data_IF_329904447660
#
_entry.id   IF_329904447660
#
_cell.length_a   1.000
_cell.length_b   1.000
_cell.length_c   1.000
_cell.angle_alpha   90.00
_cell.angle_beta   90.00
_cell.angle_gamma   90.00
#
_symmetry.space_group_name_H-M   'P 1'
#
loop_
_entity.id
_entity.type
_entity.pdbx_description
1 polymer ?
#
# COMPACT_ATOMS: atom_id res chain seq x y z
N UNK A 1 10.98 -13.82 -15.37
CA UNK A 1 9.85 -13.32 -15.47
C UNK A 1 9.44 -12.40 -15.37
N UNK A 2 8.23 -11.38 -15.99
CA UNK A 2 8.03 -9.82 -16.29
C UNK A 2 6.67 -9.92 -15.82
N UNK A 3 6.74 -8.51 -14.32
CA UNK A 3 6.22 -8.24 -14.01
C UNK A 3 4.38 -8.17 -14.27
N UNK A 4 4.37 -7.77 -15.73
CA UNK A 4 3.54 -7.39 -16.49
C UNK A 4 2.28 -8.95 -16.71
N UNK A 5 3.22 -10.12 -16.65
CA UNK A 5 2.88 -11.50 -16.77
C UNK A 5 1.79 -11.21 -15.91
N UNK A 6 2.38 -11.71 -14.39
CA UNK A 6 2.41 -11.89 -13.25
C UNK A 6 0.91 -11.34 -12.62
N UNK A 7 0.74 -9.93 -13.35
CA UNK A 7 -0.51 -9.04 -13.09
C UNK A 7 -1.06 -9.36 -13.87
N UNK A 8 -1.49 -10.02 -15.30
CA UNK A 8 -2.40 -10.64 -16.19
C UNK A 8 -2.91 -11.55 -15.53
N UNK A 9 -1.86 -12.84 -14.89
CA UNK A 9 -2.26 -13.78 -14.19
C UNK A 9 -3.19 -13.50 -12.67
N UNK A 10 -3.03 -12.13 -12.21
CA UNK A 10 -3.52 -11.94 -11.06
C UNK A 10 -4.71 -11.41 -11.84
N UNK A 11 -5.26 -10.64 -12.29
CA UNK A 11 -6.22 -10.06 -12.91
C UNK A 11 -7.12 -11.25 -13.41
N UNK A 12 -6.68 -12.59 -14.35
CA UNK A 12 -7.52 -13.43 -14.36
C UNK A 12 -7.81 -14.25 -13.39
N UNK A 13 -7.21 -14.42 -12.00
CA UNK A 13 -8.09 -14.81 -10.84
C UNK A 13 -8.76 -14.12 -10.39
N UNK A 14 -8.47 -12.71 -10.14
CA UNK A 14 -9.32 -11.63 -9.68
C UNK A 14 -11.05 -11.99 -10.38
N UNK A 15 -11.18 -12.15 -11.70
CA UNK A 15 -11.93 -11.96 -13.14
C UNK A 15 -12.93 -13.26 -13.05
N UNK A 16 -12.15 -14.30 -12.46
CA UNK A 16 -12.76 -15.90 -12.42
C UNK A 16 -13.07 -16.20 -11.28
N UNK A 17 -12.99 -15.70 -10.11
CA UNK A 17 -12.93 -16.10 -9.10
C UNK A 17 -12.80 -17.14 -8.15
N UNK A 18 -11.51 -17.55 -8.86
CA UNK A 18 -10.80 -18.91 -8.85
C UNK A 18 -9.57 -18.49 -8.28
N UNK A 19 -9.19 -19.21 -7.17
CA UNK A 19 -7.82 -19.07 -6.49
C UNK A 19 -7.28 -20.27 -6.84
N UNK A 20 -7.23 -20.39 -8.16
CA UNK A 20 -6.13 -21.56 -8.92
C UNK A 20 -4.73 -21.38 -8.01
N UNK A 21 -3.78 -22.28 -8.03
CA UNK A 21 -2.55 -22.29 -7.23
C UNK A 21 -1.84 -21.70 -7.85
N UNK A 22 -1.08 -20.39 -7.91
CA UNK A 22 -0.06 -19.56 -8.21
C UNK A 22 1.04 -21.00 -8.13
N UNK A 23 1.76 -20.53 -9.49
CA UNK A 23 3.05 -21.65 -9.68
C UNK A 23 4.14 -21.10 -8.72
N UNK A 24 5.48 -22.33 -8.14
CA UNK A 24 5.76 -21.39 -7.32
C UNK A 24 7.66 -20.49 -8.10
N UNK A 25 7.44 -20.23 -9.77
CA UNK A 25 8.37 -19.40 -10.05
C UNK A 25 7.60 -18.03 -10.15
N UNK A 26 6.25 -17.94 -9.97
CA UNK A 26 5.34 -17.23 -10.18
C UNK A 26 5.41 -16.12 -8.25
N UNK A 27 4.93 -17.20 -7.15
CA UNK A 27 5.14 -16.89 -5.78
C UNK A 27 6.58 -16.51 -5.69
N UNK A 28 7.65 -16.77 -6.05
CA UNK A 28 9.01 -16.12 -5.81
C UNK A 28 9.36 -15.03 -6.21
N UNK A 29 8.82 -14.74 -7.78
CA UNK A 29 9.18 -13.49 -8.06
C UNK A 29 8.16 -12.62 -7.58
N UNK A 30 6.77 -12.85 -6.76
CA UNK A 30 6.23 -11.65 -5.95
C UNK A 30 6.70 -11.59 -4.59
N UNK A 31 7.53 -12.53 -4.47
CA UNK A 31 8.01 -12.23 -2.42
C UNK A 31 9.07 -11.43 -2.95
N UNK A 32 10.24 -11.00 -4.18
CA UNK A 32 11.26 -10.59 -4.14
C UNK A 32 10.91 -9.05 -5.21
N UNK A 33 10.10 -9.22 -5.24
CA UNK A 33 9.22 -7.63 -6.37
C UNK A 33 8.33 -6.61 -5.82
N UNK A 34 8.90 -5.69 -5.65
CA UNK A 34 8.32 -4.21 -4.74
C UNK A 34 6.88 -3.92 -5.34
N UNK A 35 6.78 -4.32 -6.80
CA UNK A 35 6.13 -4.07 -8.30
C UNK A 35 4.48 -4.61 -7.93
N UNK A 36 5.26 -6.10 -8.16
CA UNK A 36 3.99 -6.87 -7.76
C UNK A 36 3.67 -7.29 -6.07
N UNK A 37 4.13 -7.25 -5.37
CA UNK A 37 3.36 -6.54 -3.78
C UNK A 37 2.58 -5.86 -3.94
N UNK A 38 2.83 -4.62 -3.84
CA UNK A 38 2.34 -3.37 -3.81
C UNK A 38 0.82 -4.08 -4.36
N UNK A 39 1.09 -4.57 -6.10
CA UNK A 39 -0.32 -4.85 -7.12
C UNK A 39 -1.19 -5.80 -6.27
N UNK A 40 -0.55 -6.91 -5.73
CA UNK A 40 -1.61 -7.86 -4.64
C UNK A 40 -1.98 -7.35 -3.52
N UNK A 41 -0.96 -6.33 -2.91
CA UNK A 41 -2.39 -5.16 -1.84
C UNK A 41 -3.12 -4.51 -2.17
N UNK A 42 -3.18 -4.01 -3.50
CA UNK A 42 -3.89 -3.33 -4.22
C UNK A 42 -5.34 -4.08 -4.74
N UNK A 43 -5.34 -5.68 -4.71
CA UNK A 43 -6.03 -6.31 -5.21
C UNK A 43 -6.86 -6.84 -4.03
N UNK A 44 -6.01 -7.03 -2.59
CA UNK A 44 -6.31 -7.56 -1.77
C UNK A 44 -7.48 -6.84 -0.97
N UNK A 45 -6.92 -4.90 -1.09
CA UNK A 45 -7.51 -3.93 -0.64
C UNK A 45 -8.82 -3.95 -1.30
N UNK A 46 -9.35 -4.25 -2.83
CA UNK A 46 -9.97 -4.47 -3.60
C UNK A 46 -10.94 -5.28 -3.23
N UNK A 47 -10.57 -6.74 -2.79
CA UNK A 47 -11.35 -7.96 -2.42
C UNK A 47 -12.02 -7.87 -1.06
N UNK A 48 -11.16 -7.65 -0.33
CA UNK A 48 -11.22 -7.67 1.34
C UNK A 48 -11.81 -6.83 1.96
N UNK A 49 -11.93 -5.56 1.49
CA UNK A 49 -12.56 -4.31 2.18
C UNK A 49 -12.05 -4.23 3.62
N UNK A 50 -10.81 -4.42 4.01
CA UNK A 50 -10.01 -4.09 5.08
C UNK A 50 -9.17 -3.05 4.74
N UNK A 51 -8.90 -1.72 4.93
CA UNK A 51 -7.63 -1.22 4.37
C UNK A 51 -6.21 -1.30 5.63
N UNK A 52 -5.20 -2.13 4.65
CA UNK A 52 -4.37 -2.15 6.04
C UNK A 52 -3.74 -0.95 5.88
N UNK A 53 -3.03 -0.11 6.85
CA UNK A 53 -2.46 0.72 7.50
C UNK A 53 -0.79 0.08 7.04
N UNK A 54 -0.43 1.20 6.59
CA UNK A 54 1.09 0.98 5.42
C UNK A 54 2.09 0.30 6.17
N UNK A 55 2.39 -0.32 5.56
CA UNK A 55 3.58 -1.45 6.08
C UNK A 55 5.08 0.01 6.00
N UNK A 56 5.47 0.09 7.56
CA UNK A 56 6.44 1.38 7.25
C UNK A 56 7.38 0.23 6.47
N UNK A 57 9.14 0.94 5.93
CA UNK A 57 9.92 0.53 5.45
C UNK A 57 10.23 -0.96 6.54
N UNK A 58 10.62 -1.80 5.47
CA UNK A 58 10.89 -3.45 6.15
C UNK A 58 11.79 -2.76 7.20
N UNK A 59 11.76 -3.14 8.59
CA UNK A 59 12.45 -2.69 9.10
C UNK A 59 13.84 -3.61 9.28
N UNK A 60 14.69 -2.47 9.56
CA UNK A 60 16.37 -3.52 9.31
C UNK A 60 16.63 -4.31 9.79
N UNK A 61 16.99 -5.81 9.53
CA UNK A 61 16.72 -7.05 10.43
C UNK A 61 17.15 -6.71 11.96
N UNK A 62 17.70 -5.67 12.18
CA UNK A 62 18.26 -5.23 13.86
C UNK A 62 17.21 -4.54 14.52
N UNK A 63 16.52 -4.14 13.99
CA UNK A 63 15.34 -3.22 15.00
C UNK A 63 14.39 -4.46 14.74
N UNK A 64 13.75 -5.54 13.90
CA UNK A 64 12.87 -6.42 14.27
C UNK A 64 12.80 -6.82 15.12
N UNK A 65 13.91 -7.68 15.83
CA UNK A 65 13.86 -8.31 17.34
C UNK A 65 13.11 -7.37 18.43
N UNK A 66 13.54 -6.08 18.73
CA UNK A 66 12.90 -5.07 18.92
C UNK A 66 10.90 -5.16 19.53
N UNK A 67 11.18 -4.74 18.16
CA UNK A 67 9.29 -4.59 17.58
C UNK A 67 8.07 -5.92 17.40
N UNK A 68 9.20 -7.29 17.30
CA UNK A 68 8.66 -8.13 16.95
C UNK A 68 7.99 -8.83 18.33
N UNK A 69 8.54 -9.23 19.16
CA UNK A 69 8.03 -9.03 20.65
C UNK A 69 6.10 -8.55 20.81
N UNK A 70 6.91 -7.05 20.66
CA UNK A 70 5.56 -6.09 20.76
C UNK A 70 4.76 -6.62 19.66
N UNK A 71 5.19 -6.82 18.55
CA UNK A 71 4.09 -6.90 17.19
C UNK A 71 3.08 -8.36 18.19
N UNK A 72 3.77 -9.29 18.39
CA UNK A 72 3.31 -10.92 18.84
C UNK A 72 2.40 -10.47 19.63
N UNK A 73 2.81 -10.08 20.62
CA UNK A 73 1.59 -9.59 21.55
C UNK A 73 0.52 -8.83 21.84
N UNK A 74 0.80 -7.81 20.82
CA UNK A 74 -0.72 -7.26 20.28
C UNK A 74 -1.80 -8.19 19.04
N UNK A 75 -0.80 -8.56 18.19
CA UNK A 75 -1.87 -9.60 17.91
C UNK A 75 -2.75 -10.81 18.39
N UNK A 76 -1.92 -11.57 18.93
CA UNK A 76 -2.60 -12.11 20.44
C UNK A 76 -3.76 -11.21 21.10
N UNK A 77 -3.44 -10.47 21.30
CA UNK A 77 -4.60 -9.45 22.41
C UNK A 77 -5.98 -9.29 21.51
N UNK A 78 -4.96 -8.50 20.46
CA UNK A 78 -5.92 -8.04 19.51
C UNK A 78 -5.84 -8.77 18.29
N UNK A 79 -6.29 -9.40 17.46
CA UNK A 79 -5.68 -9.80 15.72
C UNK A 79 -5.86 -8.61 15.29
N UNK A 80 -5.11 -8.15 14.52
CA UNK A 80 -4.95 -7.16 12.97
C UNK A 80 -4.47 -5.69 13.95
N UNK A 81 -4.56 -5.76 15.15
CA UNK A 81 -3.77 -4.40 15.38
C UNK A 81 -2.60 -4.32 15.65
N UNK A 82 -1.62 -5.48 15.57
CA UNK A 82 -0.14 -5.31 15.59
C UNK A 82 -0.13 -5.07 14.33
N UNK A 83 -0.75 -5.14 12.95
CA UNK A 83 -0.65 -5.05 11.86
C UNK A 83 -0.75 -3.50 11.60
N UNK A 84 -1.51 -2.79 12.56
CA UNK A 84 -1.93 -1.09 12.49
C UNK A 84 -0.76 -0.78 13.30
N UNK A 85 -0.06 -1.01 14.46
CA UNK A 85 0.75 -0.23 15.18
C UNK A 85 2.28 -0.52 14.70
N UNK A 86 2.60 -1.94 14.36
CA UNK A 86 4.03 -2.14 13.78
C UNK A 86 4.04 -2.62 12.50
N UNK A 87 3.92 -1.67 11.44
CA UNK A 87 3.98 -2.16 10.02
C UNK A 87 4.67 -2.64 9.42
N UNK A 88 5.73 -2.13 10.14
CA UNK A 88 7.25 -2.26 9.72
C UNK A 88 7.79 -4.11 9.36
N UNK A 89 6.91 -4.68 11.35
CA UNK A 89 7.30 -5.80 11.61
C UNK A 89 6.53 -6.31 10.50
N UNK A 90 5.29 -6.46 9.99
CA UNK A 90 4.05 -7.10 9.43
C UNK A 90 4.41 -7.41 7.92
N UNK A 91 5.23 -6.37 7.62
CA UNK A 91 5.88 -5.84 6.00
C UNK A 91 6.29 -7.11 6.05
N UNK A 92 7.82 -7.12 7.10
CA UNK A 92 8.68 -7.81 6.84
C UNK A 92 8.61 -9.26 7.10
N UNK A 93 7.95 -9.51 7.94
CA UNK A 93 7.14 -11.03 8.15
C UNK A 93 6.63 -11.56 6.90
N UNK A 94 6.54 -10.98 6.16
CA UNK A 94 5.56 -11.36 4.85
C UNK A 94 6.55 -11.12 3.85
N UNK A 95 7.84 -10.98 3.88
CA UNK A 95 8.70 -10.68 2.85
C UNK A 95 9.90 -11.83 3.24
N UNK A 96 10.14 -11.73 4.17
CA UNK A 96 11.46 -12.62 5.50
C UNK A 96 11.33 -14.22 5.76
N UNK A 97 10.83 -15.14 5.14
CA UNK A 97 10.87 -16.74 5.46
C UNK A 97 11.51 -16.86 6.90
N UNK A 98 12.15 -16.22 7.33
CA UNK A 98 13.14 -16.45 8.15
C UNK A 98 12.65 -16.00 9.56
N UNK A 99 12.60 -14.36 9.54
CA UNK A 99 11.87 -14.03 10.26
C UNK A 99 10.20 -14.29 10.92
N UNK A 100 9.56 -14.66 9.69
CA UNK A 100 8.35 -15.37 9.47
C UNK A 100 8.12 -16.58 10.55
N UNK A 101 9.56 -17.38 10.34
CA UNK A 101 9.26 -19.30 11.31
C UNK A 101 9.94 -18.35 12.56
N UNK A 102 10.52 -17.57 13.16
CA UNK A 102 10.78 -16.93 14.03
C UNK A 102 9.51 -16.27 15.14
N UNK A 103 9.16 -15.64 14.51
CA UNK A 103 7.21 -14.87 15.00
C UNK A 103 6.67 -16.41 14.91
N UNK A 104 6.40 -17.46 14.22
CA UNK A 104 5.50 -18.58 14.38
C UNK A 104 6.06 -19.50 16.03
N UNK A 105 7.43 -19.30 15.97
CA UNK A 105 7.69 -20.43 17.26
C UNK A 105 7.31 -19.40 17.85
N UNK A 106 8.08 -18.16 18.58
CA UNK A 106 7.56 -17.14 19.31
C UNK A 106 6.49 -17.55 19.76
N UNK A 107 5.51 -16.88 18.76
CA UNK A 107 3.90 -17.05 19.16
C UNK A 107 3.42 -18.67 19.60
N UNK A 108 3.86 -19.45 19.56
CA UNK A 108 3.66 -20.84 20.07
C UNK A 108 4.09 -21.32 21.01
N UNK A 109 5.55 -21.07 21.33
CA UNK A 109 6.15 -20.81 22.39
C UNK A 109 4.90 -19.87 23.81
N UNK A 110 4.62 -18.92 23.44
CA UNK A 110 3.82 -17.70 24.38
C UNK A 110 2.89 -18.77 23.95
N UNK A 111 1.94 -18.89 23.13
CA UNK A 111 0.35 -20.03 23.92
C UNK A 111 0.29 -20.97 24.52
N UNK A 112 1.61 -22.10 24.80
CA UNK A 112 2.05 -22.76 25.70
C UNK A 112 2.38 -22.34 27.14
N UNK A 113 2.97 -21.00 27.14
CA UNK A 113 3.27 -20.29 28.31
C UNK A 113 2.12 -19.21 29.03
N UNK A 114 1.15 -19.61 28.63
CA UNK A 114 0.04 -18.49 28.87
C UNK A 114 -0.93 -18.83 30.41
N UNK A 115 0.16 -19.18 31.53
CA UNK A 115 -0.60 -19.25 32.62
C UNK A 115 0.16 -18.28 33.33
N UNK A 116 1.22 -17.42 33.50
CA UNK A 116 1.77 -16.56 34.23
C UNK A 116 1.89 -14.84 33.41
N UNK A 117 1.20 -13.85 34.51
CA UNK A 117 1.29 -12.48 34.01
C UNK A 117 2.20 -12.24 34.81
N UNK A 118 2.88 -11.19 34.38
CA UNK A 118 3.59 -10.10 34.73
C UNK A 118 4.10 -8.87 34.17
N UNK A 119 4.08 -7.79 34.87
CA UNK A 119 4.04 -6.42 33.96
C UNK A 119 5.45 -5.74 33.90
N UNK A 120 5.94 -5.02 32.70
CA UNK A 120 7.13 -3.98 32.68
C UNK A 120 6.82 -2.58 31.58
N UNK A 121 8.07 -1.92 31.94
CA UNK A 121 7.45 -0.44 31.09
C UNK A 121 7.98 -0.68 30.17
N UNK A 122 7.74 0.63 29.52
CA UNK A 122 8.56 1.03 28.36
C UNK A 122 10.05 2.11 28.16
N UNK A 123 10.71 2.02 27.19
CA UNK A 123 11.71 3.33 26.53
C UNK A 123 11.46 3.64 25.56
N UNK A 124 11.74 5.23 25.29
CA UNK A 124 12.18 5.97 24.07
C UNK A 124 12.80 5.86 22.92
N UNK A 125 12.29 6.05 22.36
CA UNK A 125 13.14 6.65 20.88
C UNK A 125 13.93 7.44 20.37
N UNK A 126 15.14 7.43 19.85
CA UNK A 126 16.27 7.89 19.11
C UNK A 126 16.16 8.46 17.44
N UNK A 127 17.17 8.83 16.80
CA UNK A 127 16.51 10.36 15.97
C UNK A 127 16.86 10.31 14.03
N UNK A 128 16.61 11.52 13.80
CA UNK A 128 16.33 11.43 12.01
C UNK A 128 17.73 11.17 11.41
N UNK A 129 17.21 10.62 10.18
CA UNK A 129 18.04 10.58 9.00
C UNK A 129 17.87 11.63 8.03
N UNK A 130 19.33 12.14 7.42
CA UNK A 130 19.01 13.67 6.52
C UNK A 130 18.87 12.91 5.59
N UNK A 131 17.69 13.54 4.58
CA UNK A 131 17.20 13.06 3.12
C UNK A 131 18.00 14.08 2.36
N UNK A 132 18.93 14.64 2.07
CA UNK A 132 19.64 15.29 1.23
C UNK A 132 20.51 14.85 0.55
N UNK A 133 21.16 13.43 1.01
CA UNK A 133 22.21 13.08 0.04
C UNK A 133 21.59 11.35 -0.95
N UNK A 134 20.65 11.37 -0.62
CA UNK A 134 20.46 10.30 -1.78
C UNK A 134 19.91 10.65 -2.95
N UNK A 135 19.93 12.15 -3.74
CA UNK A 135 19.31 12.32 -4.78
C UNK A 135 20.12 12.63 -6.03
N UNK A 136 21.56 12.52 -5.35
CA UNK A 136 22.60 12.79 -6.16
C UNK A 136 22.63 11.60 -7.09
N UNK A 137 22.15 10.16 -6.82
CA UNK A 137 22.37 9.16 -7.81
C UNK A 137 20.90 9.07 -8.19
N UNK A 138 20.10 9.07 -8.22
CA UNK A 138 19.09 8.89 -9.31
C UNK A 138 19.20 8.94 -10.17
N UNK A 139 18.97 8.09 -11.25
CA UNK A 139 19.30 8.43 -12.49
C UNK A 139 18.35 8.59 -13.64
N UNK A 140 18.79 9.01 -14.56
CA UNK A 140 18.03 9.93 -15.17
C UNK A 140 16.88 9.24 -16.13
N UNK A 141 16.80 7.76 -15.73
CA UNK A 141 16.68 6.68 -16.47
C UNK A 141 15.03 6.38 -15.60
N UNK A 142 14.49 7.23 -14.81
CA UNK A 142 13.43 7.09 -14.00
C UNK A 142 12.25 7.83 -14.92
N UNK A 143 12.17 7.46 -15.62
CA UNK A 143 10.96 7.52 -16.94
C UNK A 143 10.40 5.74 -16.96
N UNK A 144 9.60 4.92 -16.34
CA UNK A 144 8.27 5.02 -17.24
C UNK A 144 7.52 5.18 -16.21
N UNK A 145 6.18 4.99 -17.01
CA UNK A 145 5.23 4.46 -15.79
C UNK A 145 5.43 4.18 -14.42
N UNK A 146 4.90 4.00 -13.57
CA UNK A 146 5.06 3.64 -12.07
C UNK A 146 4.30 2.22 -11.67
N UNK A 147 3.22 2.65 -12.33
CA UNK A 147 1.98 1.81 -11.89
C UNK A 147 0.99 1.70 -12.94
N UNK A 148 0.58 0.57 -13.47
CA UNK A 148 -0.84 0.47 -14.21
C UNK A 148 -1.52 -0.63 -13.75
N UNK A 149 -2.82 -0.01 -13.25
CA UNK A 149 -3.87 -0.64 -12.91
C UNK A 149 -5.02 -1.11 -13.59
N UNK A 150 -5.31 -2.40 -14.39
CA UNK A 150 -6.17 -2.64 -15.31
C UNK A 150 -7.42 -1.92 -14.34
N UNK A 151 -8.14 -2.76 -15.56
CA UNK A 151 -9.94 -2.66 -15.48
C UNK A 151 -10.52 -3.25 -14.66
N UNK A 152 -10.09 -4.69 -14.13
CA UNK A 152 -11.04 -5.40 -12.94
C UNK A 152 -10.59 -5.26 -11.94
N UNK A 153 -9.44 -4.57 -11.84
CA UNK A 153 -8.99 -4.18 -10.39
C UNK A 153 -9.44 -2.50 -10.09
N UNK A 154 -9.47 -1.79 -11.27
CA UNK A 154 -10.63 -0.57 -10.99
C UNK A 154 -12.00 -0.49 -10.63
N UNK A 155 -12.40 -1.62 -11.06
CA UNK A 155 -13.66 -1.96 -11.58
C UNK A 155 -14.32 -2.06 -9.96
N UNK A 156 -13.42 -2.95 -9.00
CA UNK A 156 -13.64 -3.51 -8.00
C UNK A 156 -13.64 -2.29 -6.76
N UNK A 157 -12.18 -1.72 -7.44
CA UNK A 157 -11.84 -0.52 -6.22
C UNK A 157 -12.74 0.71 -6.60
N UNK A 158 -13.41 1.17 -7.28
CA UNK A 158 -14.82 2.22 -7.82
C UNK A 158 -15.91 1.64 -7.33
N UNK A 159 -16.26 0.13 -7.09
CA UNK A 159 -17.65 -0.33 -6.51
C UNK A 159 -17.48 -0.31 -4.89
N UNK A 160 -16.15 -0.45 -4.56
CA UNK A 160 -15.79 -0.43 -3.07
C UNK A 160 -16.04 0.74 -2.72
N UNK A 161 -15.34 1.98 -3.20
CA UNK A 161 -15.06 3.23 -2.58
C UNK A 161 -16.75 4.02 -2.62
N UNK A 162 -17.76 3.30 -3.81
CA UNK A 162 -19.21 4.01 -3.74
C UNK A 162 -19.81 3.41 -2.60
N UNK A 163 -19.57 1.66 -2.35
CA UNK A 163 -20.14 1.17 -1.16
C UNK A 163 -19.79 1.63 0.21
N UNK A 164 -18.61 2.66 0.31
CA UNK A 164 -18.06 3.09 1.67
C UNK A 164 -18.49 4.41 1.14
N UNK A 165 -18.71 5.15 0.73
CA UNK A 165 -18.86 6.47 0.22
C UNK A 165 -20.21 7.15 1.35
N UNK A 166 -21.44 5.98 1.18
CA UNK A 166 -22.53 5.94 1.41
C UNK A 166 -22.24 5.94 3.18
N UNK A 167 -21.30 5.29 3.96
CA UNK A 167 -20.91 5.17 5.55
C UNK A 167 -19.69 6.27 6.12
N UNK A 168 -18.94 6.71 4.99
CA UNK A 168 -18.35 8.27 5.35
C UNK A 168 -18.43 9.71 5.08
N UNK A 169 -19.84 9.80 4.44
CA UNK A 169 -20.30 11.18 4.23
C UNK A 169 -20.36 11.75 5.85
N UNK A 170 -20.06 11.22 6.70
CA UNK A 170 -20.24 11.88 8.35
C UNK A 170 -18.74 12.43 8.54
N UNK A 171 -17.76 12.21 8.07
CA UNK A 171 -16.15 12.75 8.72
C UNK A 171 -15.89 13.75 7.75
N UNK A 172 -16.10 15.25 8.01
CA UNK A 172 -15.52 16.13 7.21
C UNK A 172 -14.74 16.49 8.56
N UNK A 173 -13.77 15.81 8.63
CA UNK A 173 -12.33 15.99 9.98
C UNK A 173 -11.87 17.07 9.35
N UNK A 174 -10.99 18.09 9.70
CA UNK A 174 -9.97 19.00 9.93
C UNK A 174 -8.34 18.71 9.78
N UNK A 175 -7.62 18.26 8.79
CA UNK A 175 -6.28 18.10 8.98
C UNK A 175 -5.84 16.46 8.84
N UNK A 176 -6.96 15.57 9.64
CA UNK A 176 -6.71 14.32 9.64
C UNK A 176 -6.89 13.72 7.85
N UNK A 177 -6.26 13.64 7.16
CA UNK A 177 -6.31 13.03 5.26
C UNK A 177 -7.21 11.53 5.96
N UNK A 178 -8.40 11.57 5.73
CA UNK A 178 -9.56 10.18 5.89
C UNK A 178 -8.47 9.50 5.02
N UNK A 179 -9.33 7.90 5.20
CA UNK A 179 -8.79 6.68 4.75
C UNK A 179 -8.29 6.87 3.39
N UNK A 180 -6.60 6.71 3.10
CA UNK A 180 -6.26 6.80 2.32
C UNK A 180 -6.35 5.33 1.44
N UNK A 181 -6.85 5.00 0.32
CA UNK A 181 -7.23 4.27 -0.32
C UNK A 181 -5.97 3.26 -1.01
N UNK A 182 -5.00 3.56 -0.82
CA UNK A 182 -3.66 3.05 -1.40
C UNK A 182 -2.56 3.88 -0.89
N UNK A 183 -1.80 2.60 -0.36
CA UNK A 183 0.26 3.17 -0.27
C UNK A 183 1.07 2.33 -0.92
N UNK A 184 1.99 3.11 -0.94
CA UNK A 184 2.78 1.96 -1.64
C UNK A 184 4.77 2.81 -1.52
N UNK A 185 5.53 1.75 -0.78
CA UNK A 185 6.94 2.19 -0.51
C UNK A 185 7.46 1.99 -2.42
N UNK A 186 7.89 3.16 -2.60
CA UNK A 186 8.62 3.24 -3.73
C UNK A 186 9.88 2.90 -3.21
N UNK A 187 10.81 2.49 -4.17
CA UNK A 187 12.39 2.49 -3.66
C UNK A 187 13.01 3.18 -3.25
N UNK A 188 13.94 3.92 -2.55
CA UNK A 188 14.33 4.92 -2.18
C UNK A 188 14.05 5.33 -0.94
N UNK A 189 13.15 4.91 -0.06
CA UNK A 189 11.90 5.29 1.18
C UNK A 189 11.44 6.33 1.08
N UNK A 190 10.37 6.67 -0.08
CA UNK A 190 8.84 7.18 -0.78
C UNK A 190 8.32 6.17 -0.19
N UNK A 191 6.94 7.21 0.37
CA UNK A 191 5.96 6.15 0.29
C UNK A 191 4.90 7.20 -0.49
N UNK A 192 4.22 6.47 -1.43
CA UNK A 192 2.97 7.33 -2.33
C UNK A 192 1.49 6.57 -1.60
N UNK A 193 0.80 7.68 -1.51
CA UNK A 193 0.07 7.35 -0.98
C UNK A 193 -1.33 8.04 -2.04
N UNK A 194 -2.50 7.14 -2.07
CA UNK A 194 -3.58 7.90 -3.13
C UNK A 194 -5.03 8.00 -2.37
N UNK A 195 -5.59 8.95 -2.54
CA UNK A 195 -6.97 9.02 -1.93
C UNK A 195 -7.81 9.56 -3.26
N UNK A 196 -8.61 8.82 -3.24
CA UNK A 196 -9.90 8.77 -4.25
C UNK A 196 -10.86 8.82 -3.62
N UNK A 197 -11.81 10.36 -3.71
CA UNK A 197 -13.11 11.28 -3.22
C UNK A 197 -13.82 11.23 -4.64
N UNK A 198 -14.89 10.67 -3.96
CA UNK A 198 -16.44 10.98 -4.81
C UNK A 198 -16.62 12.23 -4.50
N UNK A 199 -16.74 13.24 -5.62
CA UNK A 199 -16.92 14.60 -5.70
C UNK A 199 -18.66 14.81 -5.77
N UNK A 200 -18.98 14.15 -7.09
CA UNK A 200 -20.59 14.17 -7.02
C UNK A 200 -20.44 12.80 -8.22
N UNK A 201 -22.33 12.68 -8.95
CA UNK A 201 -21.72 11.41 -9.69
C UNK A 201 -21.50 11.69 -11.39
N UNK A 202 -20.78 13.04 -11.39
CA UNK A 202 -19.89 13.04 -12.37
C UNK A 202 -18.36 13.15 -12.47
N UNK A 203 -18.30 13.76 -11.19
CA UNK A 203 -16.75 13.77 -11.05
C UNK A 203 -16.02 13.03 -9.62
N UNK A 204 -14.80 12.32 -10.15
CA UNK A 204 -14.05 12.14 -8.56
C UNK A 204 -12.43 12.98 -8.80
N UNK A 205 -12.15 12.94 -7.37
CA UNK A 205 -10.83 13.82 -7.09
C UNK A 205 -10.17 12.72 -6.91
N UNK A 206 -8.61 12.82 -6.93
CA UNK A 206 -7.77 11.92 -6.31
C UNK A 206 -6.47 13.01 -5.52
N UNK A 207 -6.23 12.99 -4.71
CA UNK A 207 -5.15 13.40 -4.20
C UNK A 207 -4.49 12.40 -3.70
N UNK A 208 -2.95 12.61 -3.96
CA UNK A 208 -1.88 11.87 -4.28
C UNK A 208 -0.74 12.21 -3.03
N UNK A 209 -0.49 11.76 -2.29
CA UNK A 209 0.53 11.89 -1.08
C UNK A 209 1.81 11.53 -1.21
N UNK A 210 2.79 12.38 -0.69
CA UNK A 210 4.79 11.20 -1.26
C UNK A 210 5.14 11.93 0.19
N UNK A 211 5.90 11.15 0.85
CA UNK A 211 6.51 11.11 2.10
C UNK A 211 7.43 10.00 1.76
N UNK A 212 9.26 11.08 2.01
CA UNK A 212 9.15 12.49 2.14
C UNK A 212 8.64 13.19 0.46
N UNK A 213 8.11 14.96 1.31
CA UNK A 213 7.59 15.24 0.13
C UNK A 213 9.01 15.72 -0.78
N UNK A 214 8.49 15.76 -2.08
CA UNK A 214 9.23 15.87 -3.91
C UNK A 214 8.47 16.51 -4.32
N UNK A 215 9.55 17.19 -4.79
CA UNK A 215 9.48 18.25 -6.00
C UNK A 215 9.23 17.41 -7.32
N UNK A 216 8.28 17.24 -7.39
CA UNK A 216 7.42 16.45 -8.43
C UNK A 216 6.26 16.38 -9.13
N UNK A 217 5.55 16.25 -10.03
CA UNK A 217 4.39 16.00 -10.97
C UNK A 217 4.05 15.13 -11.06
N UNK A 218 2.56 14.86 -10.02
CA UNK A 218 1.84 13.51 -10.55
C UNK A 218 1.42 13.71 -11.64
N UNK A 219 0.91 12.20 -12.56
CA UNK A 219 0.89 12.14 -13.98
C UNK A 219 -0.23 11.13 -13.79
N UNK A 220 -1.74 11.17 -14.07
CA UNK A 220 -2.60 9.95 -14.48
C UNK A 220 -3.16 9.68 -15.81
N UNK A 221 -2.79 9.05 -16.31
CA UNK A 221 -3.03 8.54 -17.80
C UNK A 221 -4.00 7.45 -17.63
N UNK A 222 -5.47 7.82 -18.26
CA UNK A 222 -5.89 6.86 -18.95
C UNK A 222 -6.68 6.75 -20.15
N UNK A 223 -5.63 5.81 -21.34
CA UNK A 223 -5.33 5.86 -22.29
C UNK A 223 -4.87 7.59 -22.77
N UNK A 224 -5.57 8.06 -23.66
CA UNK A 224 -5.14 9.45 -24.18
C UNK A 224 -5.24 10.66 -23.33
N UNK A 225 -6.02 10.70 -22.16
CA UNK A 225 -6.43 11.36 -20.94
C UNK A 225 -5.28 11.57 -19.98
N UNK A 226 -5.32 12.38 -19.93
CA UNK A 226 -3.79 12.89 -18.83
C UNK A 226 -3.95 13.75 -17.62
N UNK A 227 -4.03 13.33 -16.20
CA UNK A 227 -4.22 14.24 -15.72
C UNK A 227 -2.92 14.77 -14.89
N UNK A 228 -2.55 15.65 -14.66
CA UNK A 228 -1.63 16.20 -13.54
C UNK A 228 -1.46 17.07 -12.69
N UNK A 229 -0.98 16.89 -11.58
CA UNK A 229 -0.65 18.09 -10.27
C UNK A 229 0.82 17.66 -9.48
N UNK A 230 1.11 19.34 -9.57
CA UNK A 230 2.72 19.22 -8.82
C UNK A 230 2.20 18.72 -7.43
N UNK A 231 3.47 18.12 -6.96
CA UNK A 231 3.32 18.29 -5.40
C UNK A 231 3.65 19.59 -4.82
N UNK A 232 3.23 19.71 -3.26
CA UNK A 232 3.35 20.74 -2.32
C UNK A 232 4.56 20.33 -2.02
N UNK A 233 4.91 22.01 -0.82
CA UNK A 233 6.12 21.36 0.07
C UNK A 233 5.56 20.48 1.61
N UNK A 234 4.17 19.96 1.27
CA UNK A 234 3.66 18.96 2.33
C UNK A 234 3.96 17.72 1.77
N UNK A 235 4.03 17.39 0.47
CA UNK A 235 4.26 16.29 -0.41
C UNK A 235 2.76 15.99 -1.19
N UNK A 236 1.97 16.80 -0.82
CA UNK A 236 0.38 16.54 -1.60
C UNK A 236 0.50 17.00 -3.31
N UNK A 237 -0.25 16.21 -3.89
CA UNK A 237 -0.70 16.92 -5.13
C UNK A 237 -2.05 16.60 -5.30
N UNK A 238 -2.96 17.36 -5.46
CA UNK A 238 -4.36 17.44 -5.99
C UNK A 238 -4.31 17.35 -7.24
N UNK A 239 -4.94 16.15 -8.16
CA UNK A 239 -5.31 16.06 -9.34
C UNK A 239 -6.89 17.15 -9.47
N UNK A 240 -6.67 17.51 -10.87
CA UNK A 240 -8.16 18.28 -11.39
C UNK A 240 -9.29 16.85 -11.36
N UNK A 241 -10.57 17.11 -11.50
CA UNK A 241 -12.02 16.58 -11.19
C UNK A 241 -11.95 15.85 -12.57
N UNK A 242 -11.74 14.22 -12.46
CA UNK A 242 -11.84 13.26 -13.30
C UNK A 242 -12.75 12.75 -13.63
N UNK A 243 -13.41 12.64 -14.99
CA UNK A 243 -14.92 12.22 -15.62
C UNK A 243 -15.13 11.03 -14.63
N UNK A 244 -16.30 10.09 -13.75
CA UNK A 244 -16.90 9.42 -13.50
C UNK A 244 -16.67 8.13 -14.84
N UNK A 245 -17.07 8.22 -15.80
CA UNK A 245 -17.01 7.68 -16.89
C UNK A 245 -15.62 6.44 -16.90
N UNK A 246 -14.67 7.81 -16.83
CA UNK A 246 -12.93 6.97 -16.59
C UNK A 246 -12.86 5.69 -15.79
N UNK A 247 -13.63 6.04 -14.84
CA UNK A 247 -13.75 5.22 -13.70
C UNK A 247 -14.57 4.03 -13.63
N UNK A 248 -15.89 4.41 -14.35
CA UNK A 248 -16.91 3.34 -14.29
C UNK A 248 -16.88 2.81 -15.24
N UNK A 249 -16.48 3.11 -16.62
CA UNK A 249 -16.79 2.36 -17.71
C UNK A 249 -16.01 1.06 -17.97
N UNK A 250 -16.35 -0.18 -17.87
CA UNK A 250 -15.55 -1.36 -17.72
C UNK A 250 -15.17 -1.52 -18.75
N UNK A 251 -15.63 -1.13 -20.02
CA UNK A 251 -14.31 -0.70 -21.45
C UNK A 251 -13.15 -0.01 -21.47
N UNK A 252 -13.23 0.90 -20.61
CA UNK A 252 -12.08 2.17 -20.57
C UNK A 252 -11.20 1.54 -20.26
N UNK A 253 -9.84 2.50 -20.57
CA UNK A 253 -8.21 2.13 -20.95
C UNK A 253 -7.64 1.99 -19.33
N UNK A 254 -6.66 1.44 -19.05
CA UNK A 254 -5.76 0.97 -17.92
C UNK A 254 -5.82 2.71 -17.52
N UNK A 255 -5.68 2.71 -15.91
CA UNK A 255 -5.00 3.74 -15.44
C UNK A 255 -3.56 3.34 -15.10
N UNK A 256 -2.76 4.16 -15.41
CA UNK A 256 -1.28 4.78 -15.40
C UNK A 256 -0.81 5.76 -14.74
N UNK A 257 -0.23 5.47 -14.21
CA UNK A 257 0.53 6.46 -12.62
C UNK A 257 2.14 6.59 -12.84
N UNK A 258 2.43 8.08 -13.16
CA UNK A 258 3.62 7.95 -13.02
C UNK A 258 4.29 9.30 -12.23
N UNK A 259 5.58 9.61 -11.83
CA UNK A 259 5.99 10.94 -11.45
C UNK A 259 6.90 11.51 -12.32
N UNK A 260 6.66 12.86 -12.40
CA UNK A 260 7.77 13.47 -13.34
C UNK A 260 8.25 14.78 -13.21
#
# INVERSE_FOLDING_TARGET
>A
MLCSAIHQTLDNLLVSDSFASLDAETLRHIRTCAVCRGYIEVLLAAIGGQMLPIAAEPAADHHLDEELASYIDLERLNPGQGRLRYPAVDSHLRICPDCYKEYSFMNEMLQDASLVQLTIPSPSLNPAIDPTKIWASLPASLNPTIWSWSRPVMNRLVQRIQSLSGLIQGVRGDGDLGPAFYRHTLGFGYNLAFRVLHVDDQYWQIVVALEPPLQATVVLAFGNEEFQATFSEDGLATLPPIPATLFTNPAGPALNIRLE
#
